data_IF_869412968794
#
_entry.id   IF_869412968794
#
_cell.length_a   1.000
_cell.length_b   1.000
_cell.length_c   1.000
_cell.angle_alpha   90.00
_cell.angle_beta   90.00
_cell.angle_gamma   90.00
#
_symmetry.space_group_name_H-M   'P 1'
#
loop_
_entity.id
_entity.type
_entity.pdbx_description
1 polymer ?
#
# COMPACT_ATOMS: atom_id res chain seq x y z
N UNK A 1 31.16 19.61 23.93
CA UNK A 1 29.70 19.70 22.71
C UNK A 1 29.99 18.83 22.38
N UNK A 2 29.37 17.81 22.50
CA UNK A 2 29.20 16.96 22.26
C UNK A 2 27.54 16.89 20.93
N UNK A 3 28.04 16.18 19.36
CA UNK A 3 27.82 15.97 18.18
C UNK A 3 26.68 15.17 18.63
N UNK A 4 25.14 15.54 19.13
CA UNK A 4 23.96 14.66 18.90
C UNK A 4 23.67 14.94 17.56
N UNK A 5 24.29 14.87 16.60
CA UNK A 5 23.68 13.97 15.27
C UNK A 5 23.10 12.36 15.44
N UNK A 6 21.88 12.71 16.39
CA UNK A 6 21.06 11.61 15.91
C UNK A 6 20.71 11.22 14.61
N UNK A 7 21.35 10.26 13.90
CA UNK A 7 21.25 9.35 12.92
C UNK A 7 19.76 8.90 13.04
N UNK A 8 18.90 9.36 12.52
CA UNK A 8 17.27 8.26 12.19
C UNK A 8 17.98 7.80 10.66
N UNK A 9 18.47 6.79 11.32
CA UNK A 9 18.78 5.44 10.06
C UNK A 9 17.15 5.23 9.74
N UNK A 10 16.58 6.09 8.79
CA UNK A 10 15.49 5.54 8.08
C UNK A 10 15.35 3.94 7.67
N UNK A 11 14.61 3.10 8.51
CA UNK A 11 14.40 1.78 8.21
C UNK A 11 13.62 1.85 7.34
N UNK A 12 14.85 2.21 5.48
CA UNK A 12 13.70 2.16 3.95
C UNK A 12 13.64 0.80 4.13
N UNK A 13 12.18 0.55 4.03
CA UNK A 13 11.53 -0.43 4.28
C UNK A 13 11.44 -1.01 2.43
N UNK A 14 12.56 -2.17 2.41
CA UNK A 14 12.55 -2.41 0.85
C UNK A 14 11.42 -3.22 0.55
N UNK A 15 10.78 -2.75 -0.56
CA UNK A 15 9.78 -3.06 -1.60
C UNK A 15 10.18 -3.42 -2.91
N UNK A 16 9.90 -5.05 -3.16
CA UNK A 16 10.10 -5.33 -4.33
C UNK A 16 8.45 -5.32 -5.10
N UNK A 17 8.64 -5.52 -6.56
CA UNK A 17 8.12 -6.47 -7.39
C UNK A 17 8.59 -7.52 -7.89
N UNK A 18 7.66 -8.68 -7.77
CA UNK A 18 8.27 -10.04 -8.54
C UNK A 18 7.89 -10.37 -9.56
N UNK A 19 8.37 -10.44 -10.50
CA UNK A 19 8.00 -11.05 -12.12
C UNK A 19 8.61 -12.46 -12.08
N UNK A 20 7.75 -13.26 -13.44
CA UNK A 20 8.45 -14.51 -13.58
C UNK A 20 9.77 -14.85 -13.73
N UNK A 21 10.17 -15.43 -13.22
CA UNK A 21 11.84 -15.78 -13.55
C UNK A 21 12.57 -14.68 -12.96
N UNK A 22 12.43 -13.89 -12.11
CA UNK A 22 13.34 -12.90 -11.11
C UNK A 22 14.02 -13.21 -10.51
N UNK A 23 15.07 -12.85 -10.46
CA UNK A 23 16.23 -13.64 -9.10
C UNK A 23 16.24 -12.35 -8.05
N UNK A 24 15.83 -12.81 -6.76
CA UNK A 24 16.61 -12.49 -5.58
C UNK A 24 17.38 -11.51 -5.28
N UNK A 25 17.82 -10.48 -5.01
CA UNK A 25 18.94 -9.52 -4.89
C UNK A 25 18.95 -9.02 -3.51
N UNK A 26 18.83 -9.80 -2.60
CA UNK A 26 18.92 -9.57 -1.15
C UNK A 26 17.58 -9.72 -0.52
N UNK A 27 18.07 -9.24 0.69
CA UNK A 27 16.47 -9.25 1.60
C UNK A 27 15.34 -8.17 1.18
N UNK A 28 14.11 -8.76 1.12
CA UNK A 28 12.80 -7.59 1.25
C UNK A 28 12.40 -8.29 2.05
N UNK A 29 11.46 -6.77 2.73
CA UNK A 29 10.50 -6.57 3.95
C UNK A 29 8.88 -7.18 3.08
N UNK A 30 9.03 -6.09 1.86
CA UNK A 30 7.21 -6.54 0.81
C UNK A 30 7.92 -6.85 -0.01
N UNK A 31 7.21 -7.71 -0.67
CA UNK A 31 7.49 -7.91 -1.87
C UNK A 31 6.38 -8.25 -2.62
N UNK A 32 5.67 -7.48 -4.04
CA UNK A 32 4.39 -7.51 -4.64
C UNK A 32 3.94 -8.34 -5.97
N UNK A 33 3.06 -8.90 -6.27
CA UNK A 33 3.12 -9.29 -7.35
C UNK A 33 1.93 -9.23 -7.67
N UNK A 34 1.79 -8.75 -9.52
CA UNK A 34 0.60 -9.74 -9.79
C UNK A 34 -0.33 -10.60 -10.00
N UNK A 35 -1.11 -11.13 -9.31
CA UNK A 35 -1.75 -12.24 -10.16
C UNK A 35 -2.05 -12.60 -11.09
N UNK A 36 -1.21 -13.67 -11.88
CA UNK A 36 -1.83 -14.44 -13.45
C UNK A 36 -1.63 -15.54 -13.55
N UNK A 37 -1.92 -16.04 -14.62
CA UNK A 37 -1.78 -17.46 -14.69
C UNK A 37 -0.03 -17.89 -14.83
N UNK A 38 0.89 -16.84 -15.53
CA UNK A 38 2.35 -17.01 -15.83
C UNK A 38 2.86 -17.00 -14.52
N UNK A 39 2.36 -16.77 -13.20
CA UNK A 39 3.05 -16.82 -11.71
C UNK A 39 3.07 -18.06 -11.24
N UNK A 40 4.18 -18.70 -11.52
CA UNK A 40 4.30 -20.17 -11.13
C UNK A 40 4.24 -20.18 -9.46
N UNK A 41 3.51 -21.33 -8.95
CA UNK A 41 3.78 -21.14 -7.16
C UNK A 41 4.84 -21.77 -6.98
N UNK A 42 5.88 -22.55 -7.37
CA UNK A 42 6.76 -22.73 -6.66
C UNK A 42 8.14 -22.01 -7.11
N UNK A 43 8.27 -21.34 -8.43
CA UNK A 43 8.79 -20.12 -8.63
C UNK A 43 8.74 -19.17 -7.58
N UNK A 44 7.64 -18.45 -7.11
CA UNK A 44 7.07 -17.43 -6.67
C UNK A 44 7.51 -17.99 -4.92
N UNK A 45 7.27 -19.45 -4.41
CA UNK A 45 7.79 -19.71 -3.43
C UNK A 45 9.33 -19.64 -3.58
N UNK A 46 9.88 -20.01 -4.32
CA UNK A 46 11.81 -20.02 -4.18
C UNK A 46 12.11 -18.52 -4.04
N UNK A 47 11.33 -17.98 -4.66
CA UNK A 47 11.93 -16.64 -4.66
C UNK A 47 11.34 -15.63 -3.22
N UNK A 48 10.47 -16.14 -2.68
CA UNK A 48 9.84 -15.94 -1.26
C UNK A 48 10.85 -15.89 -0.38
N UNK A 49 11.68 -17.16 -0.23
CA UNK A 49 12.71 -17.64 0.29
C UNK A 49 14.20 -17.32 0.42
N UNK A 50 14.40 -16.91 -1.33
CA UNK A 50 15.39 -16.02 -1.35
C UNK A 50 15.96 -14.90 -1.21
N UNK A 51 14.91 -14.23 -1.42
CA UNK A 51 14.55 -12.76 -0.86
C UNK A 51 13.98 -12.74 0.44
N UNK A 52 14.11 -13.79 1.32
CA UNK A 52 13.85 -13.48 3.06
C UNK A 52 12.53 -12.45 2.77
N UNK A 53 11.38 -12.35 2.18
CA UNK A 53 10.63 -11.59 1.97
C UNK A 53 9.46 -11.83 3.69
N UNK A 54 9.68 -10.92 4.36
CA UNK A 54 8.44 -11.10 5.48
C UNK A 54 7.42 -10.86 5.15
N UNK A 55 6.59 -9.85 3.81
CA UNK A 55 5.26 -10.14 3.63
C UNK A 55 5.34 -9.79 2.12
N UNK A 56 4.48 -10.97 1.67
CA UNK A 56 3.83 -11.15 0.18
C UNK A 56 2.46 -10.85 -0.23
N UNK A 57 2.41 -9.48 -0.76
CA UNK A 57 1.23 -9.38 -1.49
C UNK A 57 0.73 -9.10 -2.79
N UNK A 58 0.08 -9.95 -2.79
CA UNK A 58 -0.66 -9.98 -4.30
C UNK A 58 -1.46 -8.61 -4.53
N UNK A 59 -1.46 -8.57 -5.82
CA UNK A 59 -2.17 -7.47 -6.44
C UNK A 59 -3.49 -8.47 -7.50
N UNK A 60 -4.88 -8.50 -7.54
CA UNK A 60 -5.49 -9.06 -8.18
C UNK A 60 -6.18 -7.86 -8.93
N UNK A 61 -6.44 -8.14 -10.50
CA UNK A 61 -6.90 -7.11 -10.98
C UNK A 61 -8.22 -7.86 -11.70
N UNK A 62 -8.29 -9.48 -11.28
CA UNK A 62 -10.05 -9.94 -11.80
C UNK A 62 -10.88 -10.60 -10.37
N UNK A 63 -11.67 -10.98 -10.71
CA UNK A 63 -12.42 -12.14 -10.16
C UNK A 63 -11.77 -13.65 -10.39
N UNK A 64 -10.99 -13.84 -11.07
CA UNK A 64 -10.51 -15.18 -11.01
C UNK A 64 -9.31 -15.70 -10.17
N UNK A 65 -9.41 -17.03 -9.56
CA UNK A 65 -8.55 -17.29 -8.91
C UNK A 65 -7.39 -17.81 -9.12
N UNK A 66 -6.66 -17.44 -8.62
CA UNK A 66 -5.19 -17.82 -8.91
C UNK A 66 -4.39 -18.79 -7.76
N UNK A 67 -3.64 -19.91 -7.98
CA UNK A 67 -2.96 -20.60 -7.30
C UNK A 67 -2.17 -19.82 -6.55
N UNK A 68 -1.21 -18.94 -6.94
CA UNK A 68 -0.35 -17.87 -6.60
C UNK A 68 -0.63 -17.10 -5.45
N UNK A 69 -2.02 -17.26 -5.26
CA UNK A 69 -3.02 -16.18 -4.16
C UNK A 69 -2.88 -17.00 -3.24
N UNK A 70 -2.33 -18.35 -2.97
CA UNK A 70 -2.52 -19.11 -1.42
C UNK A 70 -1.30 -18.79 -0.89
N UNK A 71 0.22 -18.22 -1.70
CA UNK A 71 1.14 -17.85 -0.82
C UNK A 71 0.99 -16.60 -0.51
N UNK A 72 0.16 -15.59 -0.39
CA UNK A 72 0.04 -14.16 -0.50
C UNK A 72 -0.47 -13.52 1.25
N UNK A 73 0.49 -13.33 1.62
CA UNK A 73 -0.29 -13.04 2.92
C UNK A 73 -1.53 -11.70 3.00
N UNK A 74 -1.93 -10.86 1.93
CA UNK A 74 -2.96 -10.19 1.65
C UNK A 74 -2.81 -10.11 0.11
N UNK A 75 -4.06 -10.04 -0.09
CA UNK A 75 -4.64 -10.03 -1.93
C UNK A 75 -4.97 -8.38 -1.65
N UNK A 76 -4.73 -7.80 -2.48
CA UNK A 76 -5.60 -6.20 -3.11
C UNK A 76 -6.45 -6.31 -4.56
N UNK A 77 -7.48 -6.06 -4.28
CA UNK A 77 -8.19 -5.74 -5.41
C UNK A 77 -7.94 -4.38 -6.32
N UNK A 78 -8.06 -4.59 -7.10
CA UNK A 78 -8.06 -3.11 -7.63
C UNK A 78 -8.21 -3.18 -9.31
N UNK A 79 -8.45 -2.49 -9.94
CA UNK A 79 -8.60 -2.21 -11.63
C UNK A 79 -6.40 -2.70 -12.18
N UNK A 80 -6.55 -2.67 -13.04
CA UNK A 80 -5.25 -3.01 -13.91
C UNK A 80 -4.64 -1.14 -14.02
N UNK A 81 -5.18 -0.98 -14.36
CA UNK A 81 -4.57 0.78 -14.23
C UNK A 81 -4.23 1.26 -12.97
N UNK A 82 -4.99 0.85 -11.84
CA UNK A 82 -4.93 1.03 -10.78
C UNK A 82 -3.45 0.42 -9.99
N UNK A 83 -3.13 -0.56 -10.64
CA UNK A 83 -1.81 -1.38 -10.23
C UNK A 83 -0.26 -0.58 -9.82
N UNK A 84 -0.42 0.41 -11.06
CA UNK A 84 1.41 1.79 -10.32
C UNK A 84 0.41 2.31 -9.30
N UNK A 85 -1.08 2.47 -8.49
CA UNK A 85 -1.08 3.88 -7.67
C UNK A 85 -0.92 2.91 -6.71
N UNK A 86 -1.28 1.61 -6.09
CA UNK A 86 -1.14 0.43 -5.32
C UNK A 86 0.23 0.73 -4.84
N UNK A 87 1.48 0.31 -6.09
CA UNK A 87 2.79 0.19 -5.74
C UNK A 87 3.64 1.29 -5.43
N UNK A 88 2.83 2.63 -5.93
CA UNK A 88 3.12 3.87 -5.18
C UNK A 88 2.61 4.24 -4.23
N UNK A 89 1.42 4.00 -3.43
CA UNK A 89 0.82 4.22 -2.03
C UNK A 89 2.20 3.21 -1.09
N UNK A 90 2.39 2.28 -1.23
CA UNK A 90 3.11 1.60 -0.31
C UNK A 90 4.69 2.32 -0.81
N UNK A 91 5.27 2.13 -1.66
CA UNK A 91 6.63 2.95 -1.85
C UNK A 91 6.96 4.30 -1.15
N UNK A 92 6.00 5.39 -1.21
CA UNK A 92 5.78 6.53 -0.53
C UNK A 92 5.03 6.76 1.08
N UNK A 93 4.66 5.48 1.46
CA UNK A 93 5.02 5.16 2.98
C UNK A 93 6.26 5.18 3.58
N UNK A 94 7.01 4.96 3.06
CA UNK A 94 8.20 4.54 3.44
C UNK A 94 9.65 5.53 3.02
N UNK A 95 9.03 6.49 2.15
CA UNK A 95 9.95 7.45 1.62
C UNK A 95 10.23 8.65 2.64
N UNK A 96 9.64 8.39 3.67
CA UNK A 96 10.70 9.89 5.01
C UNK A 96 10.17 11.27 3.96
N UNK A 97 9.54 10.98 3.15
CA UNK A 97 9.13 12.83 2.34
C UNK A 97 7.53 13.50 3.01
N UNK A 98 7.37 12.75 3.83
CA UNK A 98 5.68 12.98 4.60
C UNK A 98 5.93 13.99 5.95
N UNK A 99 5.11 14.54 5.82
CA UNK A 99 4.62 15.41 7.52
C UNK A 99 4.64 14.45 8.85
N UNK A 100 3.59 13.24 8.09
CA UNK A 100 3.24 12.38 9.49
C UNK A 100 3.70 10.78 8.80
N UNK A 101 5.04 10.12 8.93
CA UNK A 101 5.75 8.87 8.62
C UNK A 101 4.82 7.90 9.10
N UNK A 102 4.29 6.98 8.98
CA UNK A 102 4.00 5.68 9.07
C UNK A 102 4.82 4.20 9.34
N UNK A 103 5.50 3.54 10.44
CA UNK A 103 6.19 2.97 10.47
C UNK A 103 5.94 1.50 9.77
N UNK A 104 6.58 0.45 8.86
CA UNK A 104 6.07 -1.03 8.44
C UNK A 104 5.35 -1.25 9.62
N UNK A 105 5.60 -1.50 10.54
CA UNK A 105 4.59 -1.99 11.77
C UNK A 105 3.45 -1.94 11.84
N UNK A 106 3.35 -0.60 11.85
CA UNK A 106 1.76 0.29 11.69
C UNK A 106 0.87 -0.20 10.37
N UNK A 107 1.74 -0.56 9.28
CA UNK A 107 0.90 -1.17 8.27
C UNK A 107 0.86 -2.45 8.35
N UNK A 108 1.91 -3.20 8.61
CA UNK A 108 1.78 -4.86 8.95
C UNK A 108 0.76 -4.84 9.99
N UNK A 109 0.33 -4.17 11.06
CA UNK A 109 -0.77 -3.99 12.06
C UNK A 109 -2.13 -4.00 11.36
N UNK A 110 -2.47 -2.68 10.55
CA UNK A 110 -3.43 -2.51 9.74
C UNK A 110 -4.04 -3.39 8.55
N UNK A 111 -3.05 -4.01 7.69
CA UNK A 111 -3.67 -5.33 7.23
C UNK A 111 -3.60 -6.28 7.81
N UNK A 112 -2.76 -6.42 9.11
CA UNK A 112 -2.93 -8.02 9.66
C UNK A 112 -3.99 -9.04 10.02
N UNK A 113 -4.66 -9.95 9.64
CA UNK A 113 -5.58 -10.89 9.97
C UNK A 113 -6.93 -10.58 8.51
N UNK A 114 -6.60 -9.75 8.02
CA UNK A 114 -7.39 -9.49 6.84
C UNK A 114 -6.68 -10.03 5.57
N UNK A 115 -6.99 -11.32 4.63
CA UNK A 115 -6.44 -11.71 3.66
C UNK A 115 -6.43 -10.96 2.31
N UNK A 116 -7.96 -10.29 2.68
CA UNK A 116 -8.62 -9.85 1.23
C UNK A 116 -8.88 -7.84 1.29
N UNK A 117 -7.98 -7.06 1.00
CA UNK A 117 -8.12 -5.57 0.82
C UNK A 117 -8.42 -5.20 -0.47
N UNK A 118 -9.43 -4.00 -0.21
CA UNK A 118 -10.04 -2.94 -1.55
C UNK A 118 -9.04 -1.85 -1.20
N UNK A 119 -8.42 -1.76 -2.24
CA UNK A 119 -7.78 -0.56 -2.91
C UNK A 119 -8.47 0.60 -3.04
N UNK A 120 -8.91 1.79 -2.87
CA UNK A 120 -9.54 2.83 -2.63
C UNK A 120 -8.94 4.25 -2.65
N UNK A 121 -9.19 5.04 -3.76
CA UNK A 121 -8.43 6.39 -4.29
C UNK A 121 -9.52 7.36 -4.41
N UNK A 122 -9.19 8.81 -4.03
CA UNK A 122 -9.49 9.84 -5.01
C UNK A 122 -8.54 11.26 -5.29
N UNK A 123 -8.26 11.68 -6.05
CA UNK A 123 -7.57 12.84 -6.87
C UNK A 123 -8.40 14.18 -7.11
N UNK A 124 -7.63 14.99 -6.84
CA UNK A 124 -8.64 16.10 -7.37
C UNK A 124 -7.51 17.43 -7.58
N UNK A 125 -7.44 17.91 -8.35
CA UNK A 125 -6.56 19.43 -8.24
C UNK A 125 -7.29 20.16 -8.41
N UNK A 126 -6.07 21.67 -8.04
CA UNK A 126 -7.00 23.23 -7.85
C UNK A 126 -7.77 23.36 -6.57
N UNK A 127 -8.20 24.30 -6.41
CA UNK A 127 -8.66 24.96 -5.15
C UNK A 127 -9.94 24.13 -4.87
N UNK A 128 -9.85 23.75 -3.20
CA UNK A 128 -11.04 22.76 -3.06
C UNK A 128 -10.28 21.38 -2.86
N UNK A 129 -9.60 20.63 -3.66
CA UNK A 129 -8.80 19.40 -4.33
C UNK A 129 -9.26 18.38 -3.07
N UNK A 130 -8.33 18.88 -1.82
CA UNK A 130 -8.80 17.78 -0.62
C UNK A 130 -10.46 17.32 -0.13
N UNK A 131 -10.86 18.23 -0.44
CA UNK A 131 -12.23 18.15 -0.21
C UNK A 131 -13.16 17.27 -1.77
N UNK A 132 -12.89 17.54 -2.46
CA UNK A 132 -13.12 16.92 -3.61
C UNK A 132 -12.82 15.17 -3.55
N UNK A 133 -11.42 15.23 -3.45
CA UNK A 133 -10.68 13.72 -3.49
C UNK A 133 -11.49 12.96 -1.80
N UNK A 134 -11.81 13.53 -1.09
CA UNK A 134 -12.48 12.97 -0.09
C UNK A 134 -13.89 12.52 -0.23
N UNK A 135 -14.47 13.87 -0.90
CA UNK A 135 -15.55 13.45 -1.71
C UNK A 135 -15.92 11.59 -2.05
N UNK A 136 -14.94 11.63 -3.34
CA UNK A 136 -14.44 10.47 -4.31
C UNK A 136 -14.68 9.44 -3.57
N UNK A 137 -13.52 9.38 -2.75
CA UNK A 137 -13.32 8.08 -1.55
C UNK A 137 -14.42 8.14 -0.52
N UNK A 138 -14.73 8.83 0.44
CA UNK A 138 -16.05 8.09 1.05
C UNK A 138 -17.17 8.16 -0.09
N UNK A 139 -17.57 8.37 -1.67
CA UNK A 139 -19.08 7.91 -1.75
C UNK A 139 -18.25 6.04 -2.27
N UNK A 140 -17.14 5.84 -2.98
CA UNK A 140 -15.91 4.66 -2.95
C UNK A 140 -16.24 3.86 -1.42
N UNK A 141 -16.25 4.33 -0.49
CA UNK A 141 -15.88 3.34 0.50
C UNK A 141 -17.78 3.32 0.82
N UNK A 142 -18.42 3.92 0.99
CA UNK A 142 -19.82 3.87 1.27
C UNK A 142 -20.61 2.91 0.89
N UNK A 143 -20.24 2.93 -0.92
CA UNK A 143 -20.40 1.72 -1.81
C UNK A 143 -20.14 0.48 -1.06
N UNK A 144 -18.42 0.29 -0.85
CA UNK A 144 -17.99 -0.81 -0.29
C UNK A 144 -19.19 -1.23 0.79
N UNK A 145 -18.64 -0.51 1.95
CA UNK A 145 -19.63 -0.59 3.19
C UNK A 145 -20.64 -1.31 3.00
N UNK A 146 -21.67 -0.93 2.18
CA UNK A 146 -23.15 -1.41 1.86
C UNK A 146 -23.44 -2.97 1.18
N UNK A 147 -21.92 -3.75 0.71
CA UNK A 147 -21.96 -4.55 0.45
C UNK A 147 -21.19 -6.09 1.45
N UNK A 148 -20.08 -5.08 2.12
CA UNK A 148 -19.01 -5.92 2.80
C UNK A 148 -18.68 -5.75 4.49
N UNK A 149 -18.68 -6.10 5.59
CA UNK A 149 -18.37 -5.75 6.84
C UNK A 149 -16.76 -5.29 6.36
N UNK A 150 -16.76 -4.01 6.80
CA UNK A 150 -15.13 -2.97 6.66
C UNK A 150 -14.81 -3.24 8.65
N UNK A 151 -13.68 -3.90 8.21
CA UNK A 151 -12.76 -4.16 10.10
C UNK A 151 -11.82 -3.08 10.10
N UNK A 152 -11.07 -2.65 8.98
CA UNK A 152 -9.65 -1.68 9.02
C UNK A 152 -10.19 -0.85 7.79
N UNK A 153 -9.80 0.24 8.13
CA UNK A 153 -9.50 1.71 7.26
C UNK A 153 -8.24 2.04 7.71
N UNK A 154 -7.07 2.07 6.57
CA UNK A 154 -5.92 2.81 6.37
C UNK A 154 -6.13 3.93 5.32
N UNK A 155 -5.82 5.11 5.83
CA UNK A 155 -6.26 6.31 5.09
C UNK A 155 -4.62 6.74 4.73
N UNK A 156 -4.12 7.46 3.16
CA UNK A 156 -3.12 7.79 3.19
C UNK A 156 -3.20 9.35 2.38
N UNK A 157 -2.79 10.34 3.17
CA UNK A 157 -3.18 11.09 2.05
C UNK A 157 -1.86 12.25 1.42
N UNK A 158 -1.24 12.14 0.30
CA UNK A 158 -0.32 12.51 -0.16
C UNK A 158 -0.89 14.05 -1.00
N UNK A 159 -0.22 14.87 -0.89
CA UNK A 159 -0.30 16.37 -1.54
C UNK A 159 0.90 16.96 -1.35
N UNK A 160 0.74 17.93 -2.70
CA UNK A 160 1.87 18.67 -2.89
C UNK A 160 1.80 19.72 -1.79
N UNK A 161 3.32 20.30 -1.41
CA UNK A 161 3.71 21.28 -0.10
C UNK A 161 2.45 22.71 -0.44
N UNK A 162 2.87 22.93 -1.67
CA UNK A 162 2.01 24.15 -1.78
C UNK A 162 0.41 23.98 -1.58
N UNK A 163 -0.36 23.18 -1.39
CA UNK A 163 -1.33 22.53 -0.69
C UNK A 163 -1.94 22.66 0.88
N UNK A 164 -0.58 22.54 1.74
CA UNK A 164 -0.78 22.15 3.29
C UNK A 164 -0.71 23.96 3.77
N UNK A 165 -0.33 24.83 2.80
CA UNK A 165 -0.07 26.10 3.54
C UNK A 165 -1.64 26.67 3.82
N UNK A 166 -2.41 26.19 2.42
CA UNK A 166 -4.15 26.98 2.13
C UNK A 166 -5.22 26.25 3.23
N UNK A 167 -5.24 25.09 3.84
CA UNK A 167 -6.34 24.51 4.33
C UNK A 167 -5.57 23.97 5.46
N UNK A 168 -6.45 25.30 6.45
CA UNK A 168 -6.33 24.22 8.26
C UNK A 168 -7.75 22.92 8.28
N UNK A 169 -6.95 21.85 8.34
CA UNK A 169 -8.01 20.73 8.63
C UNK A 169 -8.66 20.83 9.88
N UNK A 170 -9.66 21.76 10.15
CA UNK A 170 -10.47 21.23 11.24
C UNK A 170 -11.30 20.03 11.05
N UNK A 171 -10.12 19.38 11.95
CA UNK A 171 -11.01 18.00 13.06
C UNK A 171 -11.92 18.67 14.03
N UNK A 172 -13.17 19.03 13.89
CA UNK A 172 -13.95 19.38 14.56
C UNK A 172 -14.71 17.67 15.39
N UNK A 173 -14.65 17.13 16.50
CA UNK A 173 -15.04 16.13 16.70
C UNK A 173 -16.69 16.67 17.36
N UNK A 174 -17.38 16.11 16.89
CA UNK A 174 -18.86 15.68 17.51
C UNK A 174 -19.08 14.24 17.57
#
# INVERSE_FOLDING_TARGET
>A
MEDNSSVFDSDIVKVDKYEPHKIANGKNEVTFFVASDEIDFADLQRYRIQAQTDYLIAISTTNKYYDCLGLADNVISCSTDEVPLVMQAFQRLHSGSGIIGMSWDEVKWAISGNKNIEFLYGVAGGENCVAFACEQFISKLQRLSSNYPIKNVMINMFADISLVVSNKILLSNK
#
